data_IF_865510387749
#
_entry.id   IF_865510387749
#
_cell.length_a   1.000
_cell.length_b   1.000
_cell.length_c   1.000
_cell.angle_alpha   90.00
_cell.angle_beta   90.00
_cell.angle_gamma   90.00
#
_symmetry.space_group_name_H-M   'P 1'
#
loop_
_entity.id
_entity.type
_entity.pdbx_description
1 polymer ?
#
# COMPACT_ATOMS: atom_id res chain seq x y z
N UNK A 1 -5.76 -3.32 -7.53
CA UNK A 1 -5.12 -3.38 -8.91
C UNK A 1 -6.54 -4.36 -9.06
N UNK A 2 -6.35 -4.73 -10.30
CA UNK A 2 -7.28 -5.48 -11.50
C UNK A 2 -6.58 -6.33 -12.74
N UNK A 3 -7.27 -7.02 -12.83
CA UNK A 3 -6.98 -7.32 -14.49
C UNK A 3 -8.12 -8.05 -14.92
N UNK A 4 -8.43 -7.75 -16.40
CA UNK A 4 -9.23 -7.81 -17.55
C UNK A 4 -8.85 -8.53 -18.70
N UNK A 5 -9.48 -9.71 -19.00
CA UNK A 5 -9.19 -10.52 -20.12
C UNK A 5 -10.20 -10.02 -21.21
N UNK A 6 -10.13 -9.53 -22.07
CA UNK A 6 -11.36 -9.24 -23.60
C UNK A 6 -10.86 -10.41 -24.41
N UNK A 7 -11.77 -11.44 -24.40
CA UNK A 7 -11.51 -12.30 -25.34
C UNK A 7 -11.71 -12.32 -26.66
N UNK A 8 -12.63 -10.69 -26.59
CA UNK A 8 -13.09 -10.58 -28.55
C UNK A 8 -11.62 -9.68 -28.68
N UNK A 9 -11.27 -9.23 -28.34
CA UNK A 9 -10.02 -8.61 -28.72
C UNK A 9 -8.99 -9.28 -28.32
N UNK A 10 -9.01 -10.02 -27.79
CA UNK A 10 -7.62 -11.28 -27.29
C UNK A 10 -6.68 -9.98 -26.77
N UNK A 11 -7.25 -9.24 -25.72
CA UNK A 11 -6.10 -8.40 -24.94
C UNK A 11 -6.25 -8.53 -23.72
N UNK A 12 -5.07 -8.45 -23.38
CA UNK A 12 -5.08 -8.71 -21.36
C UNK A 12 -5.04 -6.58 -20.87
N UNK A 13 -6.10 -6.64 -19.51
CA UNK A 13 -6.07 -5.03 -19.16
C UNK A 13 -5.77 -5.00 -18.18
N UNK A 14 -4.67 -4.32 -17.82
CA UNK A 14 -4.20 -4.51 -15.89
C UNK A 14 -4.31 -2.90 -15.70
N UNK A 15 -4.54 -2.92 -14.24
CA UNK A 15 -4.83 -1.50 -14.04
C UNK A 15 -4.22 -1.41 -12.18
N UNK A 16 -3.12 -0.49 -12.13
CA UNK A 16 -2.80 0.19 -10.78
C UNK A 16 -3.79 0.90 -10.01
N UNK A 17 -4.22 1.12 -8.79
CA UNK A 17 -5.14 2.21 -8.02
C UNK A 17 -4.17 3.68 -8.27
N UNK A 18 -5.28 4.50 -8.32
CA UNK A 18 -4.22 5.93 -8.34
C UNK A 18 -2.86 6.10 -7.25
N UNK A 19 -3.03 5.43 -6.09
CA UNK A 19 -2.08 6.11 -5.18
C UNK A 19 -1.36 4.45 -5.02
N UNK A 20 -1.11 3.75 -5.89
CA UNK A 20 -0.65 2.55 -5.47
C UNK A 20 -0.85 1.74 -4.37
N UNK A 21 -1.83 1.58 -3.30
CA UNK A 21 -2.40 1.32 -2.39
C UNK A 21 -2.15 -0.38 -2.30
N UNK A 22 -2.36 -1.39 -3.76
CA UNK A 22 -2.63 -2.45 -4.41
C UNK A 22 -1.26 -2.73 -4.99
N UNK A 23 -0.53 -3.45 -4.62
CA UNK A 23 0.83 -4.29 -5.52
C UNK A 23 0.42 -4.50 -6.62
N UNK A 24 1.10 -4.41 -7.99
CA UNK A 24 0.70 -4.99 -9.15
C UNK A 24 2.28 -5.32 -9.74
N UNK A 25 3.05 -6.19 -10.02
CA UNK A 25 3.97 -6.37 -10.68
C UNK A 25 3.80 -7.32 -11.64
N UNK A 26 5.08 -7.34 -12.98
CA UNK A 26 4.96 -7.51 -14.07
C UNK A 26 6.12 -8.20 -14.46
N UNK A 27 6.12 -8.90 -15.48
CA UNK A 27 7.23 -9.71 -16.32
C UNK A 27 7.09 -9.91 -17.73
N UNK A 28 7.97 -9.24 -18.70
CA UNK A 28 7.91 -9.93 -19.90
C UNK A 28 8.56 -10.98 -20.57
N UNK A 29 8.72 -12.05 -20.89
CA UNK A 29 9.72 -12.55 -21.89
C UNK A 29 9.02 -13.03 -22.78
N UNK A 30 10.16 -13.54 -23.84
CA UNK A 30 10.09 -14.12 -25.08
C UNK A 30 8.14 -13.68 -25.72
N UNK A 31 7.84 -12.62 -25.39
CA UNK A 31 6.52 -11.77 -25.53
C UNK A 31 5.30 -12.56 -24.76
N UNK A 32 5.92 -13.12 -24.13
CA UNK A 32 4.56 -13.89 -22.99
C UNK A 32 4.52 -12.60 -21.99
N UNK A 33 3.82 -12.12 -20.92
CA UNK A 33 3.20 -11.45 -20.01
C UNK A 33 2.62 -11.96 -19.02
N UNK A 34 3.53 -11.95 -18.31
CA UNK A 34 3.25 -12.46 -16.45
C UNK A 34 2.80 -11.41 -15.64
N UNK A 35 2.04 -11.62 -14.54
CA UNK A 35 1.61 -10.48 -13.16
C UNK A 35 1.00 -11.47 -11.99
N UNK A 36 1.78 -10.39 -11.03
CA UNK A 36 0.92 -10.50 -9.69
C UNK A 36 1.18 -9.85 -9.00
N UNK A 37 0.19 -9.82 -7.57
CA UNK A 37 0.38 -9.31 -6.58
C UNK A 37 1.25 -9.33 -5.43
N UNK A 38 2.29 -10.41 -5.97
CA UNK A 38 3.86 -10.40 -5.33
C UNK A 38 4.86 -11.12 -5.94
N UNK A 39 5.94 -10.70 -5.96
CA UNK A 39 7.20 -11.15 -6.78
C UNK A 39 7.39 -12.06 -6.79
N UNK A 40 7.11 -13.01 -5.16
CA UNK A 40 7.37 -14.70 -5.19
C UNK A 40 6.44 -15.36 -6.23
N UNK A 41 5.31 -15.02 -6.35
CA UNK A 41 4.64 -15.66 -7.37
C UNK A 41 5.27 -15.53 -8.83
N UNK A 42 5.99 -14.64 -9.12
CA UNK A 42 6.26 -14.88 -10.33
C UNK A 42 7.62 -15.83 -10.36
N UNK A 43 8.25 -15.64 -9.29
CA UNK A 43 9.70 -16.10 -9.02
C UNK A 43 9.38 -17.94 -8.83
N UNK A 44 7.84 -18.21 -9.34
CA UNK A 44 7.90 -19.74 -9.20
C UNK A 44 8.05 -20.13 -10.54
N UNK A 45 7.99 -19.64 -11.43
CA UNK A 45 7.94 -19.45 -12.67
C UNK A 45 9.79 -20.01 -12.95
N UNK A 46 10.06 -21.37 -13.78
CA UNK A 46 11.50 -22.01 -14.24
C UNK A 46 11.90 -21.36 -14.50
N UNK A 47 11.66 -20.20 -15.85
CA UNK A 47 12.00 -19.64 -16.68
C UNK A 47 12.19 -18.20 -15.96
N UNK A 48 11.89 -17.87 -14.90
CA UNK A 48 12.32 -16.72 -14.71
C UNK A 48 14.02 -16.68 -13.11
N UNK A 49 14.36 -16.21 -14.45
CA UNK A 49 16.08 -16.25 -13.26
C UNK A 49 16.35 -15.14 -12.16
N UNK A 50 16.13 -15.80 -11.05
CA UNK A 50 16.57 -15.13 -9.84
C UNK A 50 17.79 -14.06 -10.00
N UNK A 51 17.49 -12.77 -10.54
CA UNK A 51 19.08 -12.43 -11.14
C UNK A 51 18.70 -10.86 -10.11
N UNK A 52 19.63 -10.55 -9.60
CA UNK A 52 19.50 -9.29 -8.76
C UNK A 52 19.99 -8.04 -9.93
N UNK A 53 19.18 -7.09 -9.53
CA UNK A 53 18.85 -5.94 -9.85
C UNK A 53 19.98 -4.89 -9.35
N UNK A 54 21.24 -4.76 -9.67
CA UNK A 54 22.51 -4.13 -8.97
C UNK A 54 21.84 -2.59 -8.67
N UNK A 55 20.95 -1.90 -9.59
CA UNK A 55 20.84 -0.47 -10.36
C UNK A 55 19.34 0.16 -8.83
N UNK A 56 18.74 -1.27 -8.79
CA UNK A 56 17.49 -0.77 -7.94
C UNK A 56 17.80 -1.40 -6.32
N UNK A 57 19.12 -2.23 -6.02
CA UNK A 57 19.73 -2.33 -4.78
C UNK A 57 20.39 -1.06 -4.24
N UNK A 58 21.15 -0.78 -5.38
CA UNK A 58 21.84 0.94 -5.15
C UNK A 58 20.66 1.97 -4.44
N UNK A 59 19.57 2.12 -5.73
CA UNK A 59 18.64 3.02 -4.82
C UNK A 59 17.71 2.66 -3.87
N UNK A 60 17.66 1.28 -3.41
CA UNK A 60 17.22 0.68 -1.88
C UNK A 60 17.92 0.80 -1.14
N UNK A 61 19.40 1.04 -0.91
CA UNK A 61 20.46 1.20 0.27
C UNK A 61 19.91 2.60 0.33
N UNK A 62 19.65 3.82 -0.35
CA UNK A 62 20.16 4.92 -0.54
C UNK A 62 18.51 5.97 -0.06
N UNK A 63 17.85 5.36 -0.46
CA UNK A 63 16.59 5.45 -0.30
C UNK A 63 15.48 5.05 0.53
N UNK A 64 15.80 3.86 0.47
CA UNK A 64 14.80 2.66 1.35
C UNK A 64 13.66 1.90 0.33
N UNK A 65 13.63 2.62 -0.51
CA UNK A 65 12.86 1.89 -1.83
C UNK A 65 13.47 1.99 -3.35
N UNK A 66 12.72 2.05 -4.06
CA UNK A 66 13.18 1.21 -5.93
C UNK A 66 12.62 2.51 -6.55
N UNK A 67 12.99 3.30 -7.11
CA UNK A 67 12.38 4.54 -8.19
C UNK A 67 12.00 3.77 -9.35
N UNK A 68 10.80 4.33 -10.62
CA UNK A 68 10.40 3.81 -11.51
C UNK A 68 9.75 2.61 -11.89
N UNK A 69 9.37 2.28 -10.66
CA UNK A 69 8.89 0.71 -11.09
C UNK A 69 9.83 -0.26 -10.87
N UNK A 70 11.19 -0.19 -10.89
CA UNK A 70 11.85 -1.00 -10.68
C UNK A 70 11.98 -2.10 -9.50
N UNK A 71 12.09 -3.05 -9.40
CA UNK A 71 12.63 -3.93 -8.36
C UNK A 71 13.81 -4.71 -7.93
N UNK A 72 14.44 -5.19 -6.72
CA UNK A 72 15.49 -5.55 -6.83
C UNK A 72 15.58 -7.44 -7.71
N UNK A 73 14.98 -7.81 -8.33
CA UNK A 73 14.76 -8.45 -9.86
C UNK A 73 15.39 -7.98 -11.03
N UNK A 74 16.00 -8.51 -11.39
CA UNK A 74 16.50 -7.90 -12.69
C UNK A 74 14.66 -8.52 -13.75
N UNK A 75 14.33 -7.66 -14.78
CA UNK A 75 13.23 -8.02 -15.61
C UNK A 75 11.69 -8.00 -15.26
N UNK A 76 11.65 -8.11 -13.87
CA UNK A 76 10.77 -7.53 -12.89
C UNK A 76 9.74 -6.27 -12.07
N UNK A 77 9.10 -5.92 -12.99
CA UNK A 77 9.12 -4.20 -13.01
C UNK A 77 7.63 -4.36 -12.20
N UNK A 78 7.22 -3.39 -10.90
CA UNK A 78 6.09 -2.27 -10.73
C UNK A 78 5.47 -1.97 -11.54
N UNK A 79 4.12 -2.11 -11.78
CA UNK A 79 2.94 -1.37 -12.77
C UNK A 79 3.14 0.28 -11.49
N UNK A 80 3.49 1.50 -11.97
CA UNK A 80 3.31 2.77 -11.03
C UNK A 80 1.87 2.72 -10.89
N UNK A 81 1.98 4.00 -9.75
CA UNK A 81 0.43 4.63 -9.65
C UNK A 81 0.03 4.53 -10.78
N UNK A 82 -1.58 4.98 -11.00
CA UNK A 82 -2.08 5.47 -12.24
C UNK A 82 -2.01 5.59 -13.38
N UNK A 83 -0.76 4.09 -13.39
CA UNK A 83 -0.97 3.56 -14.74
C UNK A 83 -1.76 2.40 -15.17
N UNK A 84 -1.90 1.79 -16.27
CA UNK A 84 -2.49 1.05 -17.23
C UNK A 84 -1.52 0.56 -18.31
N UNK A 85 -1.79 -0.96 -17.98
CA UNK A 85 -0.92 -1.75 -19.28
C UNK A 85 -2.14 -2.50 -20.02
N UNK A 86 -1.68 -2.62 -20.77
CA UNK A 86 -2.54 -3.27 -22.24
C UNK A 86 -1.44 -4.26 -22.35
N UNK A 87 -1.71 -5.54 -22.91
CA UNK A 87 -1.18 -6.13 -23.49
C UNK A 87 -1.92 -7.21 -25.01
N UNK A 88 -1.37 -7.07 -26.14
CA UNK A 88 -1.50 -7.53 -27.46
C UNK A 88 -1.48 -9.36 -27.49
N UNK A 89 -2.31 -10.67 -27.71
CA UNK A 89 -2.03 -11.62 -27.39
C UNK A 89 -1.62 -12.16 -28.81
N UNK A 90 -2.33 -11.40 -30.12
CA UNK A 90 -1.87 -11.66 -31.12
C UNK A 90 -0.22 -10.91 -31.65
N UNK A 91 -0.17 -9.90 -30.99
CA UNK A 91 1.25 -9.31 -31.43
C UNK A 91 2.24 -9.63 -30.42
N UNK A 92 2.14 -10.16 -29.34
CA UNK A 92 2.67 -10.33 -28.07
C UNK A 92 3.34 -9.61 -27.53
N UNK A 93 2.82 -7.70 -27.68
CA UNK A 93 3.45 -6.50 -27.21
C UNK A 93 2.19 -6.13 -26.33
N UNK A 94 2.91 -5.15 -25.28
CA UNK A 94 2.21 -4.35 -24.41
C UNK A 94 2.40 -2.90 -24.39
N UNK A 95 1.48 -2.25 -23.82
CA UNK A 95 1.97 -0.53 -24.00
C UNK A 95 1.42 -0.31 -22.70
N UNK A 96 2.21 0.40 -21.62
CA UNK A 96 1.68 1.15 -20.00
C UNK A 96 1.61 2.68 -21.04
N UNK A 97 0.44 3.02 -20.08
CA UNK A 97 0.19 4.87 -20.00
C UNK A 97 -0.35 4.84 -18.65
N UNK A 98 0.14 6.24 -18.47
CA UNK A 98 -1.32 7.17 -17.32
C UNK A 98 -2.89 6.92 -17.47
N UNK A 99 -3.37 6.83 -17.07
CA UNK A 99 -4.91 6.73 -17.13
C UNK A 99 -5.31 8.32 -16.23
N UNK A 100 -4.26 8.31 -15.24
CA UNK A 100 -4.23 9.56 -13.88
C UNK A 100 -3.01 10.22 -13.54
N UNK A 101 -3.51 11.22 -13.56
CA UNK A 101 -1.71 12.06 -12.66
C UNK A 101 -2.11 13.04 -12.05
N UNK A 102 -1.70 13.22 -10.66
CA UNK A 102 -1.77 14.37 -9.49
C UNK A 102 -1.78 15.35 -10.34
N UNK A 103 -2.61 16.23 -9.78
CA UNK A 103 -2.94 17.60 -10.33
C UNK A 103 -3.25 18.55 -9.82
N UNK A 104 -1.94 18.71 -9.10
CA UNK A 104 -1.85 19.80 -8.24
C UNK A 104 -1.50 21.31 -8.82
N UNK A 105 -3.25 21.99 -8.18
CA UNK A 105 -3.62 23.08 -7.97
C UNK A 105 -3.84 24.03 -7.16
N UNK A 106 -3.12 25.49 -7.05
CA UNK A 106 -3.76 26.42 -6.34
C UNK A 106 -5.06 26.54 -5.90
N UNK A 107 -5.58 26.04 -4.48
CA UNK A 107 -6.83 26.95 -4.08
C UNK A 107 -6.62 28.45 -3.58
N UNK A 108 -7.92 29.28 -4.35
CA UNK A 108 -8.04 30.36 -3.52
C UNK A 108 -9.08 30.61 -2.36
N UNK A 109 -9.44 29.09 -1.95
CA UNK A 109 -9.87 29.24 -0.66
C UNK A 109 -9.95 29.46 0.54
N UNK A 110 -10.26 30.06 1.47
CA UNK A 110 -9.90 30.56 2.92
C UNK A 110 -9.50 29.35 3.80
N UNK A 111 -8.25 29.25 4.57
CA UNK A 111 -7.96 28.57 5.58
C UNK A 111 -9.12 27.65 6.27
N UNK A 112 -10.23 28.15 6.33
CA UNK A 112 -11.44 27.02 7.36
C UNK A 112 -11.93 26.74 6.33
N UNK A 113 -12.69 27.06 5.30
CA UNK A 113 -13.66 26.65 4.14
C UNK A 113 -12.23 25.18 3.52
N UNK A 114 -10.98 25.62 3.49
CA UNK A 114 -9.59 24.50 3.13
C UNK A 114 -10.36 23.22 4.40
N UNK A 115 -9.75 23.86 5.74
CA UNK A 115 -10.06 22.56 7.04
C UNK A 115 -11.54 22.18 6.52
N UNK A 116 -12.31 22.52 6.53
CA UNK A 116 -13.91 22.27 6.53
C UNK A 116 -13.73 20.97 5.19
N UNK A 117 -13.28 21.30 4.24
CA UNK A 117 -13.33 20.58 2.78
C UNK A 117 -12.62 19.24 3.62
N UNK A 118 -11.41 19.44 3.71
CA UNK A 118 -10.11 18.38 4.60
C UNK A 118 -10.99 17.52 4.98
N UNK A 119 -11.53 17.78 6.18
CA UNK A 119 -12.61 16.95 7.13
C UNK A 119 -13.15 16.24 6.44
N UNK A 120 -13.87 16.90 5.48
CA UNK A 120 -15.21 15.78 4.65
C UNK A 120 -14.35 15.06 4.01
N UNK A 121 -13.58 15.27 3.45
CA UNK A 121 -12.62 14.21 2.27
C UNK A 121 -12.15 13.05 3.48
N UNK A 122 -11.54 13.37 4.75
CA UNK A 122 -11.08 12.18 5.64
C UNK A 122 -12.24 11.34 6.10
N UNK A 123 -13.11 11.99 6.90
CA UNK A 123 -14.57 11.18 7.30
C UNK A 123 -15.04 10.58 5.89
N UNK A 124 -15.25 10.71 4.69
CA UNK A 124 -15.78 10.04 3.50
C UNK A 124 -14.48 8.37 2.90
N UNK A 125 -13.06 8.77 3.47
CA UNK A 125 -12.26 7.87 3.02
C UNK A 125 -12.25 6.68 4.23
N UNK A 126 -12.30 7.60 5.82
CA UNK A 126 -12.27 6.55 6.51
C UNK A 126 -13.59 5.27 6.16
N UNK A 127 -14.93 6.33 5.87
CA UNK A 127 -16.07 5.50 5.77
C UNK A 127 -16.09 4.39 4.57
N UNK A 128 -15.04 4.92 3.85
CA UNK A 128 -14.60 3.96 2.35
C UNK A 128 -14.27 2.77 2.75
N UNK A 129 -13.35 2.41 3.84
CA UNK A 129 -12.45 1.85 4.75
C UNK A 129 -13.05 0.98 5.65
N UNK A 130 -13.92 1.25 5.92
CA UNK A 130 -15.20 0.87 7.35
C UNK A 130 -15.88 -0.33 6.67
N UNK A 131 -16.24 -0.57 5.34
CA UNK A 131 -16.93 -1.44 4.26
C UNK A 131 -15.55 -2.66 3.58
N UNK A 132 -15.77 -3.32 5.08
CA UNK A 132 -15.16 -5.18 5.46
C UNK A 132 -15.85 -6.30 5.54
N UNK A 133 -15.87 -7.22 5.16
CA UNK A 133 -16.76 -8.80 5.27
C UNK A 133 -15.72 -9.03 6.68
N UNK A 134 -14.69 -8.28 7.34
CA UNK A 134 -13.54 -8.55 8.82
C UNK A 134 -13.80 -7.30 9.28
N UNK A 135 -13.51 -7.67 10.85
CA UNK A 135 -13.76 -6.53 11.81
C UNK A 135 -12.30 -5.40 11.23
N UNK A 136 -12.36 -4.57 11.72
CA UNK A 136 -11.72 -3.38 11.16
C UNK A 136 -10.92 -2.72 12.54
N UNK A 137 -9.76 -2.70 12.63
CA UNK A 137 -8.78 -2.14 13.61
C UNK A 137 -7.93 -1.18 12.94
N UNK A 138 -7.40 -0.32 13.56
CA UNK A 138 -6.34 1.04 13.68
C UNK A 138 -5.08 0.66 14.24
N UNK A 139 -4.14 1.11 13.12
CA UNK A 139 -2.41 1.30 13.84
C UNK A 139 -2.13 2.66 14.51
N UNK A 140 -2.29 2.60 15.82
CA UNK A 140 -2.02 3.88 16.68
C UNK A 140 -0.74 4.02 17.27
N UNK A 141 0.18 5.18 16.57
CA UNK A 141 1.65 5.69 17.33
C UNK A 141 1.18 7.01 18.35
N UNK A 142 0.05 7.34 17.95
CA UNK A 142 0.15 9.01 18.95
C UNK A 142 0.82 10.05 17.96
N UNK A 143 1.45 9.56 17.07
CA UNK A 143 1.40 10.39 16.11
C UNK A 143 0.17 11.86 15.59
N UNK A 144 0.24 12.50 14.80
CA UNK A 144 -0.52 13.63 14.35
C UNK A 144 -1.63 12.68 13.10
N UNK A 145 -1.52 11.91 12.92
CA UNK A 145 -2.17 11.57 11.48
C UNK A 145 -2.85 10.26 12.33
N UNK A 146 -2.19 9.47 12.70
CA UNK A 146 -2.80 8.05 13.06
C UNK A 146 -4.05 8.73 14.31
N UNK A 147 -3.73 9.71 15.20
CA UNK A 147 -4.90 10.20 16.20
C UNK A 147 -5.68 10.81 15.65
N UNK A 148 -5.31 11.82 14.54
CA UNK A 148 -6.96 11.79 13.55
C UNK A 148 -7.69 11.21 12.91
N UNK A 149 -6.55 10.39 12.56
CA UNK A 149 -7.66 8.85 11.74
C UNK A 149 -8.22 8.49 13.17
N UNK A 150 -7.87 8.22 14.25
CA UNK A 150 -8.48 7.21 15.34
C UNK A 150 -9.42 7.91 15.92
N UNK A 151 -9.24 9.14 16.27
CA UNK A 151 -10.68 10.13 16.23
C UNK A 151 -11.71 10.50 15.66
N UNK A 152 -11.29 10.82 14.35
CA UNK A 152 -12.49 10.42 13.04
C UNK A 152 -13.25 9.10 13.40
N UNK A 153 -12.29 8.11 13.35
CA UNK A 153 -13.46 6.97 13.45
C UNK A 153 -14.10 6.25 14.60
N UNK A 154 -13.29 6.66 15.58
CA UNK A 154 -14.43 6.88 17.00
C UNK A 154 -15.15 7.34 16.85
N UNK A 155 -15.54 8.78 16.12
CA UNK A 155 -16.97 9.36 16.21
C UNK A 155 -17.84 8.89 14.92
N UNK A 156 -17.65 8.22 14.39
CA UNK A 156 -18.38 7.28 13.65
C UNK A 156 -18.68 5.97 13.55
N UNK A 157 -18.25 5.55 14.80
CA UNK A 157 -18.77 3.72 15.44
C UNK A 157 -19.25 3.86 16.14
N UNK A 158 -20.31 2.83 16.78
CA UNK A 158 -21.17 2.95 18.03
C UNK A 158 -20.35 2.18 18.87
N UNK A 159 -19.54 1.17 18.42
CA UNK A 159 -18.88 0.30 19.21
C UNK A 159 -16.96 0.78 19.56
N UNK A 160 -16.38 0.91 20.62
CA UNK A 160 -15.19 0.88 21.26
C UNK A 160 -14.04 0.60 19.67
N UNK A 161 -13.35 1.59 18.84
CA UNK A 161 -12.35 1.11 18.13
C UNK A 161 -11.44 0.28 18.27
N UNK A 162 -10.83 -0.78 17.95
CA UNK A 162 -10.13 -1.90 18.28
C UNK A 162 -8.84 -1.23 17.72
N UNK A 163 -7.95 -0.85 18.47
CA UNK A 163 -6.52 -0.21 18.15
C UNK A 163 -4.92 -1.03 19.31
N UNK A 164 -4.10 -0.93 17.95
CA UNK A 164 -3.07 -1.34 18.00
C UNK A 164 -1.39 -0.75 18.14
N UNK A 165 -0.94 -0.55 19.41
CA UNK A 165 0.17 -0.32 19.11
C UNK A 165 1.62 -1.06 18.78
N UNK A 166 2.61 -1.35 18.06
CA UNK A 166 3.84 -2.12 18.62
C UNK A 166 5.04 -1.38 18.61
N UNK A 167 5.99 -2.05 19.89
CA UNK A 167 7.03 -1.15 19.67
C UNK A 167 8.07 -2.80 20.68
N UNK A 168 9.56 -2.47 20.97
CA UNK A 168 10.44 -3.31 21.06
C UNK A 168 10.99 -3.35 22.97
N UNK A 169 9.97 -2.21 23.79
CA UNK A 169 10.40 -1.99 24.53
C UNK A 169 11.72 -1.13 25.06
N UNK A 170 11.71 -0.35 24.09
CA UNK A 170 12.78 1.20 24.37
C UNK A 170 11.80 1.89 24.75
N UNK A 171 12.87 3.08 25.25
CA UNK A 171 12.24 4.70 25.57
C UNK A 171 11.49 5.22 24.61
N UNK A 172 12.21 4.99 23.32
CA UNK A 172 11.46 5.80 22.20
C UNK A 172 10.08 4.81 21.49
N UNK A 173 9.80 3.90 21.83
CA UNK A 173 8.44 3.60 21.36
C UNK A 173 7.13 4.51 22.36
N UNK A 174 6.67 4.61 21.05
CA UNK A 174 5.46 5.13 21.03
C UNK A 174 4.11 4.87 22.13
N UNK A 175 4.15 4.00 23.35
CA UNK A 175 3.40 3.48 23.62
C UNK A 175 2.36 4.75 24.51
N UNK A 176 3.10 5.72 24.91
CA UNK A 176 2.79 6.49 26.12
C UNK A 176 1.92 7.52 25.11
N UNK A 177 2.21 7.95 24.05
CA UNK A 177 1.42 8.80 22.99
C UNK A 177 0.27 8.17 22.53
N UNK A 178 0.59 6.82 21.89
CA UNK A 178 -0.84 6.00 21.61
C UNK A 178 -1.70 6.28 23.03
N UNK A 179 -1.46 5.52 23.93
CA UNK A 179 -2.07 5.45 25.20
C UNK A 179 -3.29 6.48 25.26
N UNK A 180 -2.46 7.91 25.43
CA UNK A 180 -3.20 9.40 25.31
C UNK A 180 -4.18 8.99 24.40
N UNK A 181 -3.80 9.23 23.22
CA UNK A 181 -5.06 8.97 22.19
C UNK A 181 -5.91 8.32 22.85
N UNK A 182 -5.73 7.22 22.79
CA UNK A 182 -6.93 5.70 23.06
C UNK A 182 -7.68 5.54 24.15
N UNK A 183 -7.05 6.69 25.52
CA UNK A 183 -8.04 7.07 26.55
C UNK A 183 -8.87 8.00 26.20
N UNK A 184 -8.62 9.11 25.67
CA UNK A 184 -9.59 10.19 25.02
C UNK A 184 -10.31 9.76 23.92
N UNK A 185 -10.00 8.35 23.00
CA UNK A 185 -10.68 8.50 21.80
C UNK A 185 -11.63 7.07 22.47
N UNK A 186 -11.77 6.21 24.02
CA UNK A 186 -12.14 5.22 24.63
C UNK A 186 -12.02 4.12 23.47
N UNK A 187 -11.18 3.83 22.86
CA UNK A 187 -10.78 2.59 22.23
C UNK A 187 -10.57 1.27 22.61
N UNK A 188 -10.67 0.33 22.11
CA UNK A 188 -9.93 -1.56 22.58
C UNK A 188 -8.94 -1.60 22.27
N UNK A 189 -8.13 -0.99 23.21
CA UNK A 189 -6.18 -1.15 22.42
C UNK A 189 -5.35 -1.91 23.39
N UNK A 190 -5.01 -2.37 22.39
CA UNK A 190 -3.30 -3.50 22.38
C UNK A 190 -2.21 -2.96 22.58
N UNK A 191 -1.56 -3.25 23.22
CA UNK A 191 0.10 -2.93 22.91
C UNK A 191 0.76 -4.25 22.78
N UNK A 192 1.71 -4.05 21.89
CA UNK A 192 1.90 -4.92 21.28
C UNK A 192 4.19 -5.09 21.46
N UNK A 193 4.43 -6.01 22.89
CA UNK A 193 5.52 -5.86 22.93
C UNK A 193 6.20 -7.21 21.39
N UNK A 194 7.80 -6.25 20.78
CA UNK A 194 7.98 -7.14 19.81
C UNK A 194 9.51 -7.53 20.28
N UNK A 195 9.87 -8.56 20.37
CA UNK A 195 11.43 -9.06 20.10
C UNK A 195 12.02 -9.01 19.39
N UNK A 196 13.55 -8.91 19.12
CA UNK A 196 14.21 -9.50 18.18
C UNK A 196 14.18 -10.74 17.40
N UNK A 197 13.95 -11.86 18.96
CA UNK A 197 13.95 -13.18 18.51
C UNK A 197 12.43 -13.75 18.40
N UNK A 198 11.60 -13.10 18.66
CA UNK A 198 10.18 -13.21 18.22
C UNK A 198 10.00 -12.93 16.36
N UNK A 199 10.79 -11.71 15.81
CA UNK A 199 10.79 -10.83 14.85
C UNK A 199 11.70 -12.35 14.00
N UNK A 200 12.87 -12.69 14.55
CA UNK A 200 13.79 -13.57 13.59
C UNK A 200 12.92 -15.06 13.24
N UNK A 201 12.14 -15.17 14.49
CA UNK A 201 11.49 -16.13 14.34
C UNK A 201 10.04 -16.39 13.06
N UNK A 202 9.21 -15.17 12.85
CA UNK A 202 8.94 -14.95 11.77
C UNK A 202 9.07 -14.83 10.83
N UNK A 203 10.58 -14.57 10.52
CA UNK A 203 10.77 -13.90 9.26
C UNK A 203 10.22 -15.37 8.15
N UNK A 204 10.77 -16.56 8.20
CA UNK A 204 10.48 -17.68 7.63
C UNK A 204 8.75 -17.74 6.87
N UNK A 205 7.99 -17.19 8.05
CA UNK A 205 6.41 -17.50 7.71
C UNK A 205 6.00 -16.06 7.23
N UNK A 206 6.82 -14.77 6.94
CA UNK A 206 6.72 -13.79 5.74
C UNK A 206 6.97 -13.86 4.89
N UNK A 207 8.35 -14.21 4.35
CA UNK A 207 8.90 -14.58 3.26
C UNK A 207 8.57 -15.67 2.55
#
# INVERSE_FOLDING_TARGET
>A
AFAIWDTNKKKLFLARDRLGVKPLFYCSMNGDLMFSSEIKSILQLEEIERKLNFNALSQFLTYAYTIDGQTLFENIYELLPGQKLIYSFDDRTFKISNYWELNLRKSNDSESLTIEKLEKYLKKSIKLRLESDAPVGALLSGGLDSSLMVAMLSEMTDEPVKTFTTGFGHELDEYREAKIVSDHCNTDHTEIELSYKKLTNALPNIL
#
